data_IF_174303990169
#
_entry.id   IF_174303990169
#
_cell.length_a   1.000
_cell.length_b   1.000
_cell.length_c   1.000
_cell.angle_alpha   90.00
_cell.angle_beta   90.00
_cell.angle_gamma   90.00
#
_symmetry.space_group_name_H-M   'P 1'
#
loop_
_entity.id
_entity.type
_entity.pdbx_description
1 polymer ?
#
# COMPACT_ATOMS: atom_id res chain seq x y z
N UNK A 1 -8.74 22.41 2.14
CA UNK A 1 -7.73 21.45 2.28
C UNK A 1 -7.80 20.41 2.58
N UNK A 2 -8.67 19.32 1.06
CA UNK A 2 -8.95 18.08 1.43
C UNK A 2 -8.10 17.29 1.67
N UNK A 3 -7.80 15.86 2.65
CA UNK A 3 -6.61 15.35 2.77
C UNK A 3 -6.59 13.99 1.42
N UNK A 4 -6.01 14.04 0.43
CA UNK A 4 -5.66 14.12 -0.50
C UNK A 4 -4.68 13.04 0.00
N UNK A 5 -4.38 11.81 0.37
CA UNK A 5 -3.37 10.79 0.80
C UNK A 5 -2.94 10.55 -0.62
N UNK A 6 -1.01 11.01 -0.17
CA UNK A 6 -0.20 9.99 -0.93
C UNK A 6 -0.74 8.97 -1.67
N UNK A 7 -1.43 8.19 -0.89
CA UNK A 7 -1.85 6.63 -1.54
C UNK A 7 -2.57 6.71 -1.97
N UNK A 8 -3.48 7.76 -2.25
CA UNK A 8 -4.72 7.54 -3.73
C UNK A 8 -4.16 7.39 -5.11
N UNK A 9 -3.68 5.54 -5.43
CA UNK A 9 -3.60 5.73 -6.85
C UNK A 9 -4.85 5.13 -7.63
N UNK A 10 -4.44 5.48 -9.19
CA UNK A 10 -5.81 4.80 -9.86
C UNK A 10 -5.79 3.39 -9.95
N UNK A 11 -6.99 2.38 -9.61
CA UNK A 11 -6.91 1.20 -9.91
C UNK A 11 -6.59 0.59 -8.34
N UNK A 12 -6.49 1.27 -7.54
CA UNK A 12 -5.51 0.28 -5.98
C UNK A 12 -6.82 -1.02 -5.64
N UNK A 13 -7.95 -0.43 -5.85
CA UNK A 13 -9.13 -1.58 -6.11
C UNK A 13 -8.78 -2.76 -6.77
N UNK A 14 -8.66 -2.65 -8.34
CA UNK A 14 -8.39 -3.47 -9.43
C UNK A 14 -7.04 -4.12 -9.16
N UNK A 15 -6.04 -3.36 -9.02
CA UNK A 15 -4.77 -4.37 -8.49
C UNK A 15 -5.03 -4.97 -7.15
N UNK A 16 -5.49 -4.84 -6.58
CA UNK A 16 -5.80 -5.68 -5.38
C UNK A 16 -5.02 -5.04 -4.03
N UNK A 17 -4.32 -3.70 -4.31
CA UNK A 17 -3.58 -3.29 -2.87
C UNK A 17 -4.74 -3.06 -2.16
N UNK A 18 -5.68 -2.97 -1.93
CA UNK A 18 -6.87 -2.10 -1.19
C UNK A 18 -7.39 -3.30 -0.29
N UNK A 19 -7.31 -4.32 -0.42
CA UNK A 19 -8.39 -5.51 0.42
C UNK A 19 -7.48 -6.59 -0.04
N UNK A 20 -7.68 -7.54 1.01
CA UNK A 20 -6.78 -9.02 1.00
C UNK A 20 -6.91 -9.83 0.15
N UNK A 21 -7.20 -10.29 -0.83
CA UNK A 21 -7.92 -11.23 -1.61
C UNK A 21 -8.66 -12.55 -0.95
N UNK A 22 -10.16 -12.74 -1.63
CA UNK A 22 -10.71 -13.64 -1.19
C UNK A 22 -9.81 -15.38 -1.32
N UNK A 23 -10.12 -15.86 -0.33
CA UNK A 23 -10.17 -17.74 -0.62
C UNK A 23 -10.26 -17.91 -2.10
N UNK A 24 -9.92 -19.04 -3.35
CA UNK A 24 -10.27 -19.15 -3.93
C UNK A 24 -11.43 -19.74 -3.82
N UNK A 25 -12.77 -19.88 -4.54
CA UNK A 25 -14.12 -20.70 -4.35
C UNK A 25 -13.91 -22.12 -4.16
N UNK A 26 -12.46 -22.62 -5.04
CA UNK A 26 -12.86 -23.96 -5.25
C UNK A 26 -11.96 -24.81 -4.30
N UNK A 27 -11.04 -23.81 -3.54
CA UNK A 27 -10.17 -24.04 -2.39
C UNK A 27 -10.97 -24.10 -1.13
N UNK A 28 -11.79 -22.73 -0.83
CA UNK A 28 -12.62 -22.64 0.29
C UNK A 28 -14.15 -24.16 0.05
N UNK A 29 -14.73 -24.61 -0.70
CA UNK A 29 -15.40 -25.75 -0.99
C UNK A 29 -14.52 -26.71 -0.51
N UNK A 30 -13.46 -27.30 -1.14
CA UNK A 30 -12.39 -28.46 -0.55
C UNK A 30 -12.33 -28.33 0.89
N UNK A 31 -11.83 -27.47 1.79
CA UNK A 31 -11.70 -26.71 3.43
C UNK A 31 -12.88 -27.14 3.57
N UNK A 32 -14.09 -26.58 2.98
CA UNK A 32 -15.25 -27.27 3.96
C UNK A 32 -15.55 -28.28 3.79
N UNK A 33 -15.37 -29.22 2.43
CA UNK A 33 -15.64 -30.64 2.12
C UNK A 33 -14.86 -31.26 2.97
N UNK A 34 -13.68 -31.49 3.26
CA UNK A 34 -12.68 -32.17 4.12
C UNK A 34 -13.77 -32.28 5.27
N UNK A 35 -14.27 -30.98 5.98
CA UNK A 35 -15.13 -31.46 7.18
C UNK A 35 -16.19 -32.25 7.27
N UNK A 36 -16.85 -32.92 6.15
CA UNK A 36 -17.83 -33.66 6.21
C UNK A 36 -17.66 -34.84 6.18
N UNK A 37 -16.99 -35.26 7.27
CA UNK A 37 -16.85 -36.80 7.33
C UNK A 37 -16.33 -37.13 8.94
N UNK A 38 -17.23 -36.48 9.72
CA UNK A 38 -17.02 -36.84 11.26
C UNK A 38 -18.20 -35.82 12.03
N UNK A 39 -19.29 -36.82 13.01
CA UNK A 39 -20.60 -36.10 13.51
C UNK A 39 -19.66 -35.46 15.18
N UNK A 40 -18.48 -34.64 15.01
CA UNK A 40 -18.04 -33.94 15.67
C UNK A 40 -18.23 -32.28 15.12
N UNK A 41 -19.13 -31.50 16.22
CA UNK A 41 -19.78 -30.46 15.83
C UNK A 41 -18.78 -29.28 14.42
N UNK A 42 -19.33 -29.06 13.66
CA UNK A 42 -18.65 -28.18 12.89
C UNK A 42 -18.35 -26.89 13.77
N UNK A 43 -17.31 -26.79 14.22
CA UNK A 43 -16.61 -25.35 14.94
C UNK A 43 -16.22 -24.57 14.29
N UNK A 44 -17.48 -23.59 14.30
CA UNK A 44 -17.55 -22.27 13.67
C UNK A 44 -16.15 -21.39 13.76
N UNK A 45 -15.17 -20.73 12.96
CA UNK A 45 -14.23 -20.44 13.19
C UNK A 45 -14.17 -19.73 14.68
N UNK A 46 -13.01 -19.85 15.38
CA UNK A 46 -13.24 -19.50 16.54
C UNK A 46 -12.85 -18.04 17.03
N UNK A 47 -13.43 -17.59 17.84
CA UNK A 47 -13.52 -15.92 18.03
C UNK A 47 -11.81 -15.42 17.94
N UNK A 48 -10.72 -16.10 18.57
CA UNK A 48 -9.53 -15.91 18.09
C UNK A 48 -9.20 -16.13 16.78
N UNK A 49 -9.46 -16.26 15.60
CA UNK A 49 -9.80 -17.16 14.34
C UNK A 49 -10.33 -15.74 13.69
N UNK A 50 -11.51 -15.14 13.86
CA UNK A 50 -11.65 -14.44 13.67
C UNK A 50 -11.08 -12.86 13.46
N UNK A 51 -11.26 -12.76 14.66
CA UNK A 51 -9.90 -11.90 15.23
C UNK A 51 -8.06 -11.70 14.39
N UNK A 52 -7.32 -12.67 14.65
CA UNK A 52 -6.74 -12.67 13.31
C UNK A 52 -6.80 -12.34 11.80
N UNK A 53 -7.68 -13.47 11.03
CA UNK A 53 -8.57 -12.77 9.93
C UNK A 53 -8.66 -11.37 9.83
N UNK A 54 -9.46 -10.55 10.56
CA UNK A 54 -9.54 -9.08 10.52
C UNK A 54 -8.34 -8.59 10.49
N UNK A 55 -7.82 -8.61 11.72
CA UNK A 55 -6.57 -8.55 11.41
C UNK A 55 -5.17 -8.52 10.33
N UNK A 56 -5.41 -9.52 9.49
CA UNK A 56 -4.60 -9.93 8.45
C UNK A 56 -5.04 -8.92 7.42
N UNK A 57 -6.42 -8.84 7.41
CA UNK A 57 -7.42 -7.91 5.96
C UNK A 57 -6.65 -6.38 6.51
N UNK A 58 -6.70 -5.63 7.35
CA UNK A 58 -6.39 -4.43 8.29
C UNK A 58 -4.62 -4.36 8.03
N UNK A 59 -3.74 -5.55 7.99
CA UNK A 59 -2.13 -5.52 7.54
C UNK A 59 -2.12 -5.69 6.46
N UNK A 60 -3.03 -5.88 5.33
CA UNK A 60 -2.94 -6.06 4.22
C UNK A 60 -3.38 -4.91 3.37
N UNK A 61 -4.12 -3.75 4.18
CA UNK A 61 -4.81 -2.99 3.57
C UNK A 61 -3.73 -1.58 3.53
N UNK A 62 -3.19 -2.01 4.73
CA UNK A 62 -1.94 -1.16 5.41
C UNK A 62 -0.46 -1.32 4.69
N UNK A 63 -0.37 -2.47 4.19
CA UNK A 63 0.38 -2.35 3.48
C UNK A 63 0.43 -2.20 1.63
N UNK A 64 -0.81 -2.30 1.23
CA UNK A 64 -1.29 -1.35 0.12
C UNK A 64 -1.10 0.04 0.15
N UNK A 65 -1.50 0.65 0.80
CA UNK A 65 -1.43 1.79 1.63
C UNK A 65 -0.13 2.48 1.32
N UNK A 66 1.02 1.88 1.84
CA UNK A 66 2.35 2.20 1.94
C UNK A 66 2.86 1.58 0.39
N UNK A 67 3.16 0.87 -0.65
CA UNK A 67 3.18 0.60 -1.82
C UNK A 67 2.27 2.19 -2.48
N UNK A 68 1.23 2.08 -2.23
CA UNK A 68 0.60 3.13 -3.04
C UNK A 68 1.32 4.15 -2.88
N UNK A 69 1.69 4.61 -1.57
CA UNK A 69 2.68 6.28 -0.80
C UNK A 69 3.83 6.01 -1.76
N UNK A 70 4.50 5.04 -1.94
CA UNK A 70 5.45 4.44 -2.66
C UNK A 70 5.63 4.56 -3.96
N UNK A 71 4.49 4.82 -4.64
CA UNK A 71 4.79 4.92 -6.41
C UNK A 71 4.20 6.41 -6.33
N UNK A 72 3.81 6.81 -5.43
CA UNK A 72 3.78 8.50 -5.81
C UNK A 72 4.85 9.01 -5.28
N UNK A 73 6.10 8.45 -4.75
CA UNK A 73 7.24 9.00 -4.21
C UNK A 73 8.11 8.59 -5.42
N UNK A 74 7.90 7.70 -6.10
CA UNK A 74 8.42 7.13 -7.52
C UNK A 74 7.96 7.57 -8.62
N UNK A 75 6.70 8.66 -8.97
CA UNK A 75 6.62 9.31 -9.89
C UNK A 75 7.09 10.40 -9.58
N UNK A 76 7.30 11.30 -8.20
CA UNK A 76 7.95 12.57 -8.41
C UNK A 76 9.35 12.70 -8.24
N UNK A 77 9.98 11.65 -8.09
CA UNK A 77 11.33 10.93 -8.26
C UNK A 77 11.32 10.88 -9.67
N UNK A 78 10.99 10.33 -10.55
CA UNK A 78 11.01 10.35 -11.88
C UNK A 78 11.30 11.92 -12.45
N UNK A 79 10.12 12.49 -12.11
CA UNK A 79 9.94 14.17 -12.47
C UNK A 79 11.18 15.10 -11.98
N UNK A 80 11.71 15.09 -10.74
CA UNK A 80 13.17 15.44 -10.39
C UNK A 80 14.09 14.85 -11.15
N UNK A 81 14.32 13.79 -11.72
CA UNK A 81 15.48 13.23 -12.85
C UNK A 81 14.62 14.14 -13.84
N UNK A 82 14.07 14.31 -14.62
CA UNK A 82 13.30 15.14 -15.69
C UNK A 82 13.66 16.36 -15.66
N UNK A 83 14.05 17.26 -14.33
CA UNK A 83 13.74 18.54 -14.50
C UNK A 83 15.82 18.51 -14.11
N UNK A 84 16.40 18.00 -13.66
CA UNK A 84 17.53 17.64 -13.58
C UNK A 84 18.44 17.26 -14.91
N UNK A 85 18.04 16.90 -15.83
CA UNK A 85 18.37 16.33 -17.10
C UNK A 85 19.28 17.47 -18.11
N UNK A 86 19.28 17.71 -17.79
CA UNK A 86 20.09 19.15 -19.02
C UNK A 86 21.23 19.82 -17.96
N UNK A 87 21.03 19.42 -16.12
CA UNK A 87 22.25 20.04 -15.13
C UNK A 87 23.51 19.17 -15.74
N UNK A 88 23.86 17.87 -16.14
CA UNK A 88 24.57 17.33 -16.91
C UNK A 88 25.51 17.72 -18.45
N UNK A 89 24.59 18.85 -19.09
CA UNK A 89 24.92 19.68 -20.45
C UNK A 89 25.57 20.59 -19.55
N UNK A 90 25.88 20.44 -18.65
CA UNK A 90 26.44 22.30 -18.21
C UNK A 90 25.50 23.25 -18.06
N UNK A 91 24.27 23.42 -18.10
CA UNK A 91 23.33 24.18 -18.50
C UNK A 91 23.01 23.92 -16.63
N UNK A 92 22.93 25.32 -16.46
CA UNK A 92 22.64 25.38 -14.71
C UNK A 92 20.78 25.81 -14.87
N UNK A 93 20.30 25.05 -13.38
CA UNK A 93 19.14 25.55 -13.05
C UNK A 93 18.58 26.76 -13.05
N UNK A 94 17.62 27.13 -13.91
CA UNK A 94 16.63 28.42 -13.58
C UNK A 94 15.72 28.20 -12.39
N UNK A 95 15.47 29.50 -11.86
CA UNK A 95 14.83 30.17 -10.61
C UNK A 95 13.63 29.09 -10.27
N UNK A 96 13.07 29.22 -11.27
CA UNK A 96 11.76 28.44 -11.94
C UNK A 96 11.87 26.69 -11.30
N UNK A 97 13.22 25.96 -12.36
CA UNK A 97 13.11 24.71 -12.10
C UNK A 97 13.42 24.48 -10.60
N UNK A 98 14.68 25.15 -9.63
CA UNK A 98 14.79 25.18 -8.37
C UNK A 98 13.87 25.41 -7.71
N UNK A 99 12.61 25.95 -7.53
CA UNK A 99 11.57 26.26 -6.89
C UNK A 99 11.21 25.25 -7.11
N UNK A 100 10.26 24.54 -8.14
CA UNK A 100 9.71 23.28 -8.69
C UNK A 100 10.45 21.55 -7.96
N UNK A 101 11.68 22.04 -7.87
CA UNK A 101 12.71 21.04 -7.34
C UNK A 101 12.03 20.91 -6.31
N UNK A 102 12.46 21.87 -5.50
CA UNK A 102 12.21 21.87 -3.72
C UNK A 102 10.77 21.69 -3.59
N UNK A 103 9.45 21.79 -4.16
CA UNK A 103 8.14 21.89 -4.14
C UNK A 103 8.03 20.57 -4.13
N UNK A 104 8.36 19.51 -5.32
CA UNK A 104 8.45 18.13 -5.78
C UNK A 104 9.38 17.17 -4.10
N UNK A 105 10.35 17.80 -3.86
CA UNK A 105 11.05 17.30 -2.66
C UNK A 105 9.99 17.23 -1.58
N UNK A 106 9.65 18.23 -1.50
CA UNK A 106 8.72 18.73 -0.19
C UNK A 106 7.44 17.53 -0.16
N UNK A 107 7.15 17.60 -1.45
CA UNK A 107 5.63 16.23 -1.87
C UNK A 107 6.74 15.14 -1.45
N UNK A 108 7.43 14.54 -2.38
CA UNK A 108 8.56 12.96 -2.05
C UNK A 108 8.28 13.14 -0.45
N UNK A 109 8.90 13.45 0.27
CA UNK A 109 9.34 13.29 1.74
C UNK A 109 7.80 13.20 2.28
N UNK A 110 6.96 14.05 1.70
CA UNK A 110 5.42 13.55 2.61
C UNK A 110 5.10 12.59 2.16
N UNK A 111 5.25 11.85 1.32
CA UNK A 111 4.70 10.54 0.85
C UNK A 111 5.17 9.55 0.93
N UNK A 112 6.97 9.33 1.67
CA UNK A 112 7.70 8.64 2.28
C UNK A 112 7.12 8.63 3.84
N UNK A 113 6.89 9.91 4.21
CA UNK A 113 5.93 9.70 5.59
C UNK A 113 5.31 8.87 5.92
N UNK A 114 4.22 9.10 4.94
CA UNK A 114 3.01 8.27 4.58
C UNK A 114 3.27 7.08 4.39
N UNK A 115 4.02 6.77 3.48
CA UNK A 115 4.59 5.35 3.29
C UNK A 115 4.88 4.46 4.59
N UNK A 116 6.62 5.40 5.65
CA UNK A 116 7.02 4.68 6.47
C UNK A 116 5.48 4.70 7.59
N UNK A 117 4.86 5.48 8.15
CA UNK A 117 3.64 5.41 8.88
C UNK A 117 2.45 4.31 8.35
N UNK A 118 2.41 3.99 7.22
CA UNK A 118 1.91 2.84 6.55
C UNK A 118 2.08 1.37 6.90
N UNK A 119 3.62 1.43 6.95
CA UNK A 119 4.39 0.28 7.05
C UNK A 119 4.32 0.08 8.10
N UNK A 120 4.73 0.86 9.26
CA UNK A 120 4.58 0.64 10.75
C UNK A 120 3.26 0.11 11.11
N UNK A 121 2.66 0.97 10.69
CA UNK A 121 0.83 -0.04 10.78
C UNK A 121 0.65 -1.40 10.25
N UNK A 122 1.14 -1.49 9.15
CA UNK A 122 1.33 -3.43 8.80
C UNK A 122 2.26 -4.14 9.78
N UNK A 123 3.20 -3.66 10.24
CA UNK A 123 3.83 -4.56 11.19
C UNK A 123 3.69 -4.13 12.57
N UNK A 124 3.20 -3.51 12.99
CA UNK A 124 2.94 -3.23 14.56
C UNK A 124 1.61 -4.63 15.25
N UNK A 125 1.12 -5.32 14.60
CA UNK A 125 0.02 -6.54 14.68
C UNK A 125 0.92 -7.76 14.31
N UNK A 126 2.44 -8.05 13.98
CA UNK A 126 3.45 -8.79 13.88
C UNK A 126 4.48 -9.33 14.94
N UNK A 127 4.15 -8.16 16.09
CA UNK A 127 5.04 -8.45 17.18
C UNK A 127 4.21 -8.49 18.66
#
# INVERSE_FOLDING_TARGET
>A
FQHTGYANIEGMHKNGYERLPPIEEMLACYFSSGETSSLKALSLPSKPLQDTSRLNGRVYAAAGQAVASLHTMAVLQAYQADLLKDLDKGQGLSPEEVAELCCTTDLALRATKQAATAMGKSMAPMV
#
